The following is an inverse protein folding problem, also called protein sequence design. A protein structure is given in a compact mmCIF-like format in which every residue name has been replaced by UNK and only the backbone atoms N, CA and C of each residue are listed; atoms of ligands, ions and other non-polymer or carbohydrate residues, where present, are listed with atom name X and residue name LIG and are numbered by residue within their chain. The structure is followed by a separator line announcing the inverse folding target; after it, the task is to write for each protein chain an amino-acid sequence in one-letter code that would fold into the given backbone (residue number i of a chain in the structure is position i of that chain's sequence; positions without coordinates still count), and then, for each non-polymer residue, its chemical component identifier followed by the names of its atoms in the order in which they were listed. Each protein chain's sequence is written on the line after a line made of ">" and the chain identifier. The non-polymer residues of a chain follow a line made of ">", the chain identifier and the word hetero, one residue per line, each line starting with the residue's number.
data_IF_209995944544
#
_entry.id   IF_209995944544
#
_cell.length_a   1.000
_cell.length_b   1.000
_cell.length_c   1.000
_cell.angle_alpha   90.00
_cell.angle_beta   90.00
_cell.angle_gamma   90.00
#
_symmetry.space_group_name_H-M   'P 1'
#
loop_
_entity.id
_entity.type
_entity.pdbx_description
1 polymer ?
#
# COMPACT_ATOMS: atom_id res chain seq x y z
N UNK A 1 24.56 -27.67 -66.86
CA UNK A 1 25.00 -26.32 -65.80
C UNK A 1 23.79 -25.96 -65.35
N UNK A 2 22.13 -26.15 -65.24
CA UNK A 2 21.06 -25.79 -65.69
C UNK A 2 20.28 -25.99 -63.91
N UNK A 3 21.24 -27.54 -63.46
CA UNK A 3 20.66 -28.28 -62.53
C UNK A 3 21.29 -27.64 -61.26
N UNK A 4 22.50 -26.92 -60.80
CA UNK A 4 23.38 -27.16 -59.82
C UNK A 4 22.73 -25.52 -59.04
N UNK A 5 22.09 -24.45 -60.30
CA UNK A 5 21.73 -23.43 -59.63
C UNK A 5 20.25 -22.80 -58.57
N UNK A 6 19.60 -24.37 -59.26
CA UNK A 6 18.14 -24.12 -58.90
C UNK A 6 18.34 -24.91 -57.40
N UNK A 7 19.12 -25.73 -56.76
CA UNK A 7 19.79 -26.68 -55.27
C UNK A 7 20.03 -25.40 -54.77
N UNK A 8 20.91 -24.70 -55.12
CA UNK A 8 21.71 -23.29 -54.48
C UNK A 8 20.29 -22.52 -53.93
N UNK A 9 19.53 -21.99 -55.03
CA UNK A 9 18.51 -21.04 -54.29
C UNK A 9 17.37 -21.50 -53.40
N UNK A 10 17.32 -23.15 -53.90
CA UNK A 10 16.34 -23.66 -52.74
C UNK A 10 16.73 -23.94 -51.21
N UNK A 11 18.07 -23.89 -51.05
CA UNK A 11 18.56 -24.12 -49.84
C UNK A 11 18.84 -22.54 -49.23
N UNK A 12 19.57 -21.80 -50.07
CA UNK A 12 18.83 -20.27 -49.13
C UNK A 12 17.92 -19.87 -49.26
N UNK A 13 16.40 -20.36 -49.15
CA UNK A 13 15.33 -20.08 -49.31
C UNK A 13 14.97 -21.36 -47.85
N UNK A 14 15.36 -21.99 -47.70
CA UNK A 14 15.20 -22.73 -46.46
C UNK A 14 15.55 -22.02 -45.32
N UNK A 15 17.34 -21.33 -45.42
CA UNK A 15 17.86 -20.68 -44.01
C UNK A 15 17.02 -19.85 -43.86
N UNK A 16 16.45 -19.04 -44.82
CA UNK A 16 15.25 -17.75 -44.58
C UNK A 16 14.43 -18.06 -43.48
N UNK A 17 13.83 -18.78 -43.53
CA UNK A 17 12.35 -19.46 -42.89
C UNK A 17 12.82 -19.82 -41.45
N UNK A 18 14.05 -20.27 -40.86
CA UNK A 18 14.51 -20.63 -39.95
C UNK A 18 14.90 -19.44 -38.83
N UNK A 19 15.18 -18.66 -39.74
CA UNK A 19 14.85 -16.80 -38.72
C UNK A 19 13.79 -16.40 -38.46
N UNK A 20 12.71 -16.91 -38.58
CA UNK A 20 11.41 -15.82 -37.45
C UNK A 20 11.76 -16.27 -36.41
N UNK A 21 12.59 -15.82 -34.94
CA UNK A 21 12.52 -15.30 -34.08
C UNK A 21 11.08 -14.87 -33.81
N UNK A 22 10.53 -16.22 -33.22
CA UNK A 22 9.01 -15.50 -31.86
C UNK A 22 9.24 -14.34 -31.87
N UNK A 23 8.98 -13.22 -32.28
CA UNK A 23 8.83 -12.11 -31.06
C UNK A 23 7.79 -12.67 -30.12
N UNK A 24 8.65 -13.15 -29.07
CA UNK A 24 7.56 -12.94 -27.97
C UNK A 24 6.72 -11.61 -27.48
N UNK A 25 5.50 -11.87 -27.60
CA UNK A 25 4.60 -10.69 -27.10
C UNK A 25 4.70 -10.14 -26.02
N UNK A 26 5.36 -9.10 -25.97
CA UNK A 26 5.55 -9.12 -24.20
C UNK A 26 4.68 -8.69 -23.45
N UNK A 27 4.24 -9.07 -22.74
CA UNK A 27 2.40 -9.03 -22.00
C UNK A 27 2.69 -7.86 -20.96
N UNK A 28 1.81 -7.10 -20.83
CA UNK A 28 1.98 -5.84 -20.10
C UNK A 28 0.66 -5.66 -19.04
N UNK A 29 1.68 -5.95 -18.07
CA UNK A 29 0.53 -5.79 -16.60
C UNK A 29 0.70 -4.03 -16.12
N UNK A 30 -0.62 -3.57 -16.05
CA UNK A 30 -1.70 -2.48 -15.57
C UNK A 30 -1.49 -2.74 -14.04
N UNK A 31 -0.68 -1.72 -13.37
CA UNK A 31 -0.56 -1.11 -12.00
C UNK A 31 -1.18 0.02 -11.51
N UNK A 32 -2.42 0.01 -11.10
CA UNK A 32 -2.69 1.47 -10.86
C UNK A 32 -2.73 1.93 -8.94
N UNK A 33 -2.58 3.20 -9.04
CA UNK A 33 -2.23 3.43 -7.40
C UNK A 33 -2.29 5.13 -7.27
N UNK A 34 -2.56 5.90 -5.92
CA UNK A 34 -3.60 6.78 -5.82
C UNK A 34 -2.24 8.13 -5.67
N UNK A 35 -0.97 7.17 -5.65
CA UNK A 35 -0.13 8.34 -4.73
C UNK A 35 0.84 9.00 -6.07
N UNK A 36 1.18 10.29 -5.11
CA UNK A 36 2.07 11.32 -6.21
C UNK A 36 3.46 10.38 -7.34
N UNK A 37 3.84 10.78 -8.22
CA UNK A 37 5.05 10.20 -9.06
C UNK A 37 6.38 10.56 -8.39
N UNK A 38 6.36 11.58 -7.44
CA UNK A 38 7.72 11.86 -6.27
C UNK A 38 7.31 10.58 -5.24
N UNK A 39 6.48 9.94 -4.74
CA UNK A 39 6.76 9.32 -3.31
C UNK A 39 7.04 8.11 -3.81
N UNK A 40 8.33 7.48 -2.48
CA UNK A 40 8.87 6.56 -2.15
C UNK A 40 8.05 5.31 -2.88
N UNK A 41 6.85 4.97 -2.75
CA UNK A 41 6.04 4.06 -2.85
C UNK A 41 6.25 4.08 -4.27
N UNK A 42 6.24 5.47 -5.26
CA UNK A 42 5.96 4.91 -6.69
C UNK A 42 7.28 4.21 -7.61
N UNK A 43 8.47 5.34 -6.61
CA UNK A 43 9.85 5.10 -7.28
C UNK A 43 10.04 3.41 -7.48
N UNK A 44 9.84 2.71 -5.84
CA UNK A 44 9.85 1.12 -5.80
C UNK A 44 9.20 0.63 -6.85
N UNK A 45 8.05 1.28 -7.24
CA UNK A 45 7.01 -0.11 -7.81
C UNK A 45 7.42 0.56 -9.54
N UNK A 46 8.33 1.96 -9.79
CA UNK A 46 9.30 1.90 -10.84
C UNK A 46 9.99 0.62 -11.18
N UNK A 47 10.87 0.96 -10.17
CA UNK A 47 12.22 -0.32 -9.88
C UNK A 47 11.45 -1.81 -10.19
N UNK A 48 10.36 -1.59 -9.55
CA UNK A 48 10.03 -2.99 -9.60
C UNK A 48 9.38 -3.00 -11.36
N UNK A 49 9.23 -2.34 -11.86
CA UNK A 49 9.03 -2.53 -13.09
C UNK A 49 10.64 -2.95 -14.35
N UNK A 50 11.19 -2.06 -13.99
CA UNK A 50 12.52 -2.55 -14.56
C UNK A 50 13.41 -3.75 -14.28
N UNK A 51 13.04 -4.23 -12.92
CA UNK A 51 13.91 -5.20 -12.72
C UNK A 51 12.80 -6.72 -13.10
N UNK A 52 12.00 -6.24 -13.07
CA UNK A 52 10.56 -6.93 -13.94
C UNK A 52 10.98 -7.26 -15.61
N UNK A 53 11.52 -6.54 -16.59
CA UNK A 53 11.91 -6.10 -17.38
C UNK A 53 13.14 -6.96 -17.82
N UNK A 54 14.27 -6.53 -17.14
CA UNK A 54 15.46 -7.47 -16.90
C UNK A 54 15.48 -8.88 -16.27
N UNK A 55 14.80 -9.51 -15.33
CA UNK A 55 14.40 -10.81 -15.34
C UNK A 55 13.97 -11.28 -15.93
N UNK A 56 12.95 -11.14 -17.00
CA UNK A 56 11.63 -11.93 -17.69
C UNK A 56 12.70 -11.73 -19.44
N UNK A 57 13.82 -11.26 -19.54
CA UNK A 57 14.80 -10.66 -20.51
C UNK A 57 13.19 -10.43 -21.52
N UNK A 58 12.64 -8.63 -20.88
CA UNK A 58 11.29 -8.53 -21.96
C UNK A 58 10.25 -8.53 -22.17
N UNK A 59 9.64 -10.50 -21.21
CA UNK A 59 8.64 -10.46 -21.79
C UNK A 59 7.63 -10.26 -21.30
N UNK A 60 7.63 -9.47 -19.71
CA UNK A 60 7.33 -9.04 -18.83
C UNK A 60 7.20 -7.72 -18.63
N UNK A 61 5.99 -6.72 -18.92
CA UNK A 61 6.15 -5.04 -18.56
C UNK A 61 5.22 -4.52 -17.72
N UNK A 62 5.60 -3.79 -16.77
CA UNK A 62 4.76 -3.04 -16.14
C UNK A 62 4.63 -1.49 -16.60
N UNK A 63 3.01 -1.50 -16.59
CA UNK A 63 2.77 0.04 -16.96
C UNK A 63 1.96 0.28 -15.96
N UNK A 64 2.65 1.36 -14.71
CA UNK A 64 2.33 2.21 -13.74
C UNK A 64 1.16 3.26 -14.25
N UNK A 65 -0.27 3.50 -13.72
CA UNK A 65 -1.07 4.75 -13.27
C UNK A 65 -1.14 5.13 -12.36
N UNK A 66 -0.13 5.82 -11.88
CA UNK A 66 -0.62 6.74 -10.71
C UNK A 66 -1.06 7.64 -10.19
N UNK A 67 -1.67 8.60 -9.14
CA UNK A 67 -2.38 9.65 -8.84
C UNK A 67 -4.24 9.82 -9.27
N UNK A 68 -4.14 8.40 -8.89
CA UNK A 68 -5.70 7.83 -8.86
C UNK A 68 -6.22 8.02 -10.71
N UNK A 69 -5.18 7.58 -11.83
CA UNK A 69 -5.63 7.56 -13.00
C UNK A 69 -6.69 7.06 -13.37
N UNK A 70 -6.92 5.37 -12.72
CA UNK A 70 -7.80 4.55 -12.67
C UNK A 70 -8.80 4.52 -11.99
N UNK A 71 -9.11 5.68 -11.07
CA UNK A 71 -9.67 5.56 -9.84
C UNK A 71 -8.81 5.68 -8.45
N UNK A 72 -10.13 5.68 -7.34
CA UNK A 72 -9.79 5.46 -5.92
C UNK A 72 -8.87 4.36 -5.56
N UNK A 73 -8.61 3.78 -4.38
CA UNK A 73 -8.13 2.92 -3.51
C UNK A 73 -9.66 1.61 -3.85
N UNK A 74 -10.29 1.96 -3.40
CA UNK A 74 -11.72 1.38 -3.44
C UNK A 74 -11.88 0.85 -4.90
N UNK A 75 -12.40 1.62 -6.10
CA UNK A 75 -12.37 1.30 -7.37
C UNK A 75 -11.32 0.08 -7.97
N UNK A 76 -9.78 0.41 -7.67
CA UNK A 76 -8.83 -0.27 -8.21
C UNK A 76 -9.34 -1.30 -7.87
N UNK A 77 -9.78 -1.80 -6.53
CA UNK A 77 -10.15 -3.18 -5.99
C UNK A 77 -11.40 -3.98 -7.05
N UNK A 78 -11.98 -3.44 -7.03
CA UNK A 78 -13.19 -3.27 -7.82
C UNK A 78 -13.17 -3.87 -9.29
N UNK A 79 -11.97 -2.94 -9.95
CA UNK A 79 -11.46 -3.56 -11.15
C UNK A 79 -10.60 -4.63 -11.20
N UNK A 80 -9.98 -5.03 -10.34
CA UNK A 80 -8.92 -5.92 -10.20
C UNK A 80 -10.28 -7.32 -9.88
N UNK A 81 -11.21 -7.32 -8.80
CA UNK A 81 -11.99 -8.45 -9.24
C UNK A 81 -12.58 -8.51 -10.02
N UNK A 82 -13.21 -7.43 -10.74
CA UNK A 82 -13.60 -7.99 -12.64
C UNK A 82 -12.64 -8.42 -13.58
N UNK A 83 -11.58 -8.12 -13.25
CA UNK A 83 -10.29 -8.64 -13.87
C UNK A 83 -10.32 -7.67 -15.40
N UNK A 84 -10.24 -6.00 -14.81
CA UNK A 84 -9.95 -5.28 -15.79
C UNK A 84 -8.88 -4.12 -15.67
N UNK A 85 -8.31 -4.31 -14.47
CA UNK A 85 -6.86 -4.14 -13.83
C UNK A 85 -6.33 -5.20 -13.59
N UNK A 86 -5.40 -5.56 -13.60
CA UNK A 86 -4.59 -6.56 -13.56
C UNK A 86 -3.50 -6.71 -12.12
N UNK A 87 -3.08 -5.31 -11.23
CA UNK A 87 -2.53 -5.06 -10.16
C UNK A 87 -2.54 -3.54 -9.72
N UNK A 88 -2.50 -3.53 -8.50
CA UNK A 88 -2.51 -2.04 -7.38
C UNK A 88 -2.17 -1.98 -6.15
N UNK A 89 -1.40 -1.32 -6.29
CA UNK A 89 -0.67 -0.43 -4.56
C UNK A 89 -2.00 -0.35 -3.72
N UNK A 90 -2.54 -0.72 -2.66
CA UNK A 90 -3.39 -0.61 -1.47
C UNK A 90 -3.36 -0.67 -0.42
N UNK A 91 -3.65 0.39 0.88
CA UNK A 91 -3.75 0.43 1.93
C UNK A 91 -4.46 -0.58 2.41
N UNK A 92 -3.92 -1.64 3.58
CA UNK A 92 -4.52 -2.21 4.11
C UNK A 92 -6.19 -1.58 5.11
N UNK A 93 -6.16 -0.72 4.92
CA UNK A 93 -7.03 0.03 5.88
C UNK A 93 -8.29 0.22 4.47
N UNK A 94 -8.03 0.41 3.32
CA UNK A 94 -9.33 0.33 2.28
C UNK A 94 -9.51 -1.37 2.25
N UNK A 95 -7.85 -2.21 1.54
CA UNK A 95 -8.52 -3.78 1.86
C UNK A 95 -9.40 -4.29 2.52
N UNK A 96 -9.23 -4.22 3.53
CA UNK A 96 -10.27 -4.73 5.41
C UNK A 96 -11.69 -4.71 4.61
N UNK A 97 -11.92 -4.17 3.92
CA UNK A 97 -13.62 -4.11 3.11
C UNK A 97 -13.84 -5.09 2.12
N UNK A 98 -12.76 -5.84 1.71
CA UNK A 98 -12.82 -6.48 0.80
C UNK A 98 -12.03 -7.75 1.03
N UNK A 99 -10.71 -8.35 1.77
CA UNK A 99 -10.43 -9.21 2.66
C UNK A 99 -10.33 -8.90 3.71
N UNK A 100 -11.51 -9.08 5.13
CA UNK A 100 -12.26 -8.75 6.37
C UNK A 100 -11.02 -9.49 7.59
N UNK A 101 -9.90 -10.46 7.03
CA UNK A 101 -8.94 -10.64 7.87
C UNK A 101 -7.78 -9.37 7.94
N UNK A 102 -7.62 -9.30 6.76
CA UNK A 102 -6.61 -7.74 6.71
C UNK A 102 -6.15 -6.70 7.71
N UNK A 103 -7.88 -6.22 8.30
CA UNK A 103 -8.24 -5.36 9.37
C UNK A 103 -7.49 -5.65 10.72
N UNK A 104 -6.57 -6.69 10.99
CA UNK A 104 -6.16 -6.90 12.36
C UNK A 104 -4.77 -6.29 11.76
N UNK A 105 -4.75 -6.29 10.52
CA UNK A 105 -3.27 -5.11 10.55
C UNK A 105 -3.16 -3.54 10.48
N UNK A 106 -4.61 -3.07 10.72
CA UNK A 106 -4.87 -2.00 11.13
C UNK A 106 -5.29 -1.44 12.60
N UNK A 107 -5.48 -2.69 13.59
CA UNK A 107 -5.82 -2.30 14.74
C UNK A 107 -4.85 -1.39 15.18
N UNK A 108 -5.43 -0.29 15.71
CA UNK A 108 -4.28 0.58 17.09
C UNK A 108 -3.10 -0.18 17.74
N UNK A 109 -2.10 0.63 17.89
CA UNK A 109 -1.29 0.31 18.76
C UNK A 109 -1.10 -1.24 19.02
N UNK A 110 -1.25 -2.31 17.76
CA UNK A 110 -1.01 -3.84 17.51
C UNK A 110 0.66 -4.20 17.90
N UNK A 111 1.59 -2.74 17.21
CA UNK A 111 2.93 -3.28 16.74
C UNK A 111 3.08 -2.75 17.47
N UNK A 112 4.53 -3.53 18.29
CA UNK A 112 5.35 -2.80 19.24
C UNK A 112 6.80 -1.79 18.64
N UNK A 113 6.97 -1.80 17.25
CA UNK A 113 8.20 -0.85 16.82
C UNK A 113 8.00 -1.80 15.31
N UNK A 114 8.62 -1.02 14.78
CA UNK A 114 9.33 -0.90 13.44
C UNK A 114 9.97 -3.11 12.85
N UNK A 115 10.63 -3.03 13.61
CA UNK A 115 11.23 -4.41 13.80
C UNK A 115 9.89 -5.45 13.79
N UNK A 116 9.12 -5.42 15.23
CA UNK A 116 7.96 -6.46 15.15
C UNK A 116 6.74 -6.27 13.49
N UNK A 117 6.49 -4.72 13.36
CA UNK A 117 5.92 -5.10 11.86
C UNK A 117 6.66 -5.68 11.03
N UNK A 118 8.10 -5.93 10.60
CA UNK A 118 8.49 -6.48 9.26
C UNK A 118 8.91 -7.87 9.87
N UNK A 119 8.89 -8.81 11.26
CA UNK A 119 8.79 -9.41 11.19
C UNK A 119 7.44 -10.43 11.05
N UNK A 120 6.12 -9.70 11.50
CA UNK A 120 5.16 -10.12 11.32
C UNK A 120 4.63 -10.10 9.62
N UNK A 121 4.91 -9.01 9.22
CA UNK A 121 4.67 -9.24 7.76
C UNK A 121 5.36 -10.17 6.67
N UNK A 122 6.60 -10.28 7.44
CA UNK A 122 7.42 -11.34 6.60
C UNK A 122 7.60 -12.49 6.82
N UNK A 123 7.02 -12.70 7.69
CA UNK A 123 6.61 -14.23 8.63
C UNK A 123 5.09 -14.93 8.43
N UNK A 124 4.93 -16.07 8.65
CA UNK A 124 4.06 -17.05 8.37
C UNK A 124 2.88 -16.22 8.40
N UNK A 125 2.75 -15.10 9.83
CA UNK A 125 1.19 -14.23 9.72
C UNK A 125 0.85 -13.30 8.45
N UNK A 126 2.20 -12.85 8.33
CA UNK A 126 1.82 -12.05 6.83
C UNK A 126 1.59 -12.80 5.81
N UNK A 127 2.78 -13.78 5.44
CA UNK A 127 2.27 -14.62 4.20
C UNK A 127 0.77 -15.43 3.87
N UNK A 128 0.16 -15.92 5.14
CA UNK A 128 -0.60 -16.59 5.25
C UNK A 128 -1.88 -15.35 4.69
N UNK A 129 -2.10 -14.02 5.58
CA UNK A 129 -2.97 -13.25 5.10
C UNK A 129 -2.78 -12.79 3.35
N UNK A 130 -1.86 -12.60 2.81
CA UNK A 130 -1.87 -12.48 1.45
C UNK A 130 -2.43 -13.39 1.09
N UNK A 131 -2.02 -14.83 0.72
CA UNK A 131 -2.50 -15.78 0.70
C UNK A 131 -4.56 -15.97 1.11
N UNK A 132 -4.90 -15.56 1.91
CA UNK A 132 -6.34 -15.68 2.61
C UNK A 132 -7.23 -14.67 1.69
N UNK A 133 -6.65 -13.85 1.22
CA UNK A 133 -7.05 -12.81 0.40
C UNK A 133 -7.89 -13.42 -1.20
N UNK A 134 -6.98 -14.28 -1.72
CA UNK A 134 -7.73 -14.92 -3.11
C UNK A 134 -8.71 -15.52 -3.27
N UNK A 135 -9.64 -15.74 -1.94
CA UNK A 135 -10.77 -16.07 -1.97
C UNK A 135 -11.85 -14.56 -2.61
N UNK A 136 -11.30 -13.54 -2.44
CA UNK A 136 -11.86 -12.34 -2.76
C UNK A 136 -11.41 -11.88 -4.22
N UNK A 137 -11.28 -12.65 -4.51
CA UNK A 137 -10.47 -12.85 -6.19
C UNK A 137 -8.80 -11.54 -6.20
N UNK A 138 -8.07 -11.71 -4.89
CA UNK A 138 -7.42 -10.35 -4.73
C UNK A 138 -5.87 -10.95 -4.16
N UNK A 139 -5.12 -11.46 -5.10
CA UNK A 139 -3.64 -11.91 -4.55
C UNK A 139 -2.53 -11.19 -4.03
N UNK A 140 -2.81 -11.40 -2.47
CA UNK A 140 -1.37 -10.20 -2.52
C UNK A 140 0.29 -10.84 -2.87
N UNK A 141 1.30 -10.05 -2.80
CA UNK A 141 2.34 -10.40 -3.18
C UNK A 141 3.02 -9.99 -2.26
N UNK A 142 2.57 -8.90 -1.59
CA UNK A 142 4.21 -8.42 -0.66
C UNK A 142 3.81 -7.26 0.04
N UNK A 143 4.17 -6.69 1.02
CA UNK A 143 4.20 -5.61 1.69
C UNK A 143 5.20 -4.33 2.07
N UNK A 144 4.68 -3.56 1.54
CA UNK A 144 5.54 -1.99 1.48
C UNK A 144 5.23 -1.39 2.74
N UNK A 145 6.51 -0.76 3.37
CA UNK A 145 6.30 0.11 4.73
C UNK A 145 5.53 1.40 4.04
N UNK A 146 4.67 1.65 5.01
CA UNK A 146 4.03 3.14 5.26
C UNK A 146 4.20 3.69 5.95
N UNK A 147 5.22 3.68 7.25
CA UNK A 147 5.33 3.52 8.70
C UNK A 147 3.87 3.60 9.61
N UNK A 148 4.35 4.40 10.76
CA UNK A 148 3.11 5.05 11.82
C UNK A 148 2.36 6.35 11.36
N UNK A 149 1.03 6.15 11.55
CA UNK A 149 0.39 6.86 11.34
C UNK A 149 0.07 7.92 12.39
N UNK A 150 -0.14 9.03 12.25
CA UNK A 150 -0.53 10.14 13.39
C UNK A 150 -1.19 11.42 13.13
N UNK A 151 -1.81 12.17 13.89
CA UNK A 151 -2.87 13.15 14.15
C UNK A 151 -2.37 14.33 13.48
N UNK A 152 -2.83 15.05 12.88
CA UNK A 152 -2.74 16.62 11.87
C UNK A 152 -3.57 17.24 12.19
N UNK A 153 -3.45 18.23 12.30
CA UNK A 153 -4.83 19.19 12.17
C UNK A 153 -4.62 20.59 12.25
N UNK A 154 -5.88 21.81 11.69
CA UNK A 154 -5.58 23.26 11.31
C UNK A 154 -5.31 23.74 12.31
N UNK A 155 -6.25 23.38 13.67
CA UNK A 155 -6.45 24.87 14.39
C UNK A 155 -5.61 24.86 15.48
N UNK A 156 -5.25 23.51 15.91
CA UNK A 156 -5.18 23.25 17.72
C UNK A 156 -4.40 22.02 17.70
N UNK A 157 -3.12 21.46 18.29
CA UNK A 157 -2.64 20.71 18.70
C UNK A 157 -3.13 19.55 19.55
N UNK A 158 -2.91 18.39 19.32
CA UNK A 158 -3.45 17.14 19.71
C UNK A 158 -2.36 16.18 20.52
N UNK A 159 -3.00 16.68 22.19
CA UNK A 159 -1.93 16.12 23.56
C UNK A 159 -2.25 15.13 23.68
N UNK A 160 -3.41 14.86 23.49
CA UNK A 160 -4.36 13.80 24.57
C UNK A 160 -5.29 13.82 23.90
N UNK A 161 -6.58 12.33 23.64
CA UNK A 161 -7.67 11.88 23.40
C UNK A 161 -8.69 12.97 23.20
N UNK A 162 -8.71 13.27 24.75
CA UNK A 162 -9.75 14.49 25.14
C UNK A 162 -9.74 15.62 23.62
N UNK A 163 -8.49 16.08 23.42
CA UNK A 163 -8.16 17.18 22.27
C UNK A 163 -8.93 17.48 21.07
N UNK A 164 -9.40 15.47 20.56
CA UNK A 164 -10.01 14.90 19.54
C UNK A 164 -11.12 15.50 18.83
N UNK A 165 -12.47 15.69 20.79
CA UNK A 165 -13.25 16.18 20.84
C UNK A 165 -14.07 17.42 20.25
N UNK A 166 -15.11 17.16 19.34
CA UNK A 166 -15.42 18.01 17.78
C UNK A 166 -14.45 18.48 17.04
N UNK A 167 -13.74 17.90 16.91
CA UNK A 167 -13.11 17.21 15.62
C UNK A 167 -13.41 16.49 14.93
N UNK A 168 -13.73 17.10 13.05
CA UNK A 168 -13.94 16.34 12.35
C UNK A 168 -13.02 15.45 11.68
N UNK A 169 -12.40 14.57 11.90
CA UNK A 169 -10.71 14.08 11.38
C UNK A 169 -11.57 12.86 10.19
N UNK A 170 -10.89 13.08 9.27
CA UNK A 170 -10.68 12.45 7.69
C UNK A 170 -9.80 11.31 8.35
N UNK A 171 -10.75 10.50 8.06
CA UNK A 171 -10.14 8.84 7.97
C UNK A 171 -10.23 8.05 6.27
N UNK A 172 -9.26 7.09 6.38
CA UNK A 172 -9.82 6.53 4.74
C UNK A 172 -10.78 5.54 4.81
N UNK A 173 -11.34 5.04 3.74
CA UNK A 173 -13.06 4.31 4.08
C UNK A 173 -12.34 3.07 4.93
N UNK A 174 -12.17 2.95 6.64
CA UNK A 174 -11.43 2.07 6.77
C UNK A 174 -12.49 1.81 8.15
N UNK A 175 -13.14 0.61 8.36
CA UNK A 175 -14.06 0.55 10.07
C UNK A 175 -13.14 0.49 10.92
N UNK A 176 -12.37 0.35 10.88
CA UNK A 176 -10.88 0.37 12.19
C UNK A 176 -10.87 1.53 12.24
N UNK A 177 -10.26 2.37 11.30
CA UNK A 177 -10.10 3.55 11.41
C UNK A 177 -11.25 4.72 11.91
N UNK A 178 -12.23 4.61 11.67
CA UNK A 178 -13.69 5.19 11.84
C UNK A 178 -13.81 4.96 13.55
N UNK A 179 -14.18 3.17 13.88
CA UNK A 179 -14.45 3.15 14.93
C UNK A 179 -12.60 3.56 16.13
N UNK A 180 -11.67 3.27 15.61
CA UNK A 180 -10.67 4.20 16.55
C UNK A 180 -10.70 6.01 16.72
N UNK A 181 -10.98 6.72 15.47
CA UNK A 181 -11.65 8.08 16.05
C UNK A 181 -12.60 8.18 16.64
N UNK A 182 -13.38 7.63 17.00
CA UNK A 182 -14.93 7.56 17.53
C UNK A 182 -14.30 7.17 19.20
N UNK A 183 -13.61 5.66 19.58
CA UNK A 183 -13.08 6.15 20.58
C UNK A 183 -12.19 6.78 20.95
N UNK A 184 -11.80 7.82 20.48
CA UNK A 184 -11.20 8.37 20.67
C UNK A 184 -11.26 10.05 20.95
N UNK A 185 -12.84 10.17 20.77
CA UNK A 185 -13.73 10.61 21.15
C UNK A 185 -13.74 12.19 19.81
N UNK A 186 -12.88 11.73 18.78
CA UNK A 186 -13.36 12.57 17.54
C UNK A 186 -14.55 12.07 16.34
N UNK A 187 -14.29 12.37 15.43
CA UNK A 187 -15.90 12.91 14.44
C UNK A 187 -15.17 12.11 13.32
N UNK A 188 -14.97 10.66 12.91
CA UNK A 188 -14.55 10.21 11.62
C UNK A 188 -15.28 10.70 10.45
N UNK A 189 -14.47 11.25 9.47
CA UNK A 189 -15.11 11.41 8.21
C UNK A 189 -14.38 10.63 7.13
N UNK A 190 -15.28 9.39 6.56
CA UNK A 190 -14.48 9.09 5.65
C UNK A 190 -14.50 9.44 3.82
N UNK A 191 -13.39 10.20 3.25
CA UNK A 191 -12.98 10.82 2.21
C UNK A 191 -12.06 9.85 1.41
N UNK A 192 -11.91 9.92 0.50
CA UNK A 192 -10.68 9.56 -0.95
C UNK A 192 -9.83 9.99 -0.70
N UNK A 193 -8.16 9.90 -1.02
CA UNK A 193 -6.95 10.14 -0.82
C UNK A 193 -7.03 10.92 -1.96
N UNK A 194 -7.26 11.62 -3.08
CA UNK A 194 -7.85 12.25 -3.71
C UNK A 194 -8.43 13.79 -3.40
N UNK A 195 -9.23 13.66 -2.78
CA UNK A 195 -10.16 14.83 -2.23
C UNK A 195 -10.06 15.61 -0.69
N UNK A 196 -8.79 15.06 -0.37
CA UNK A 196 -8.50 15.23 1.18
C UNK A 196 -7.93 16.49 1.44
N UNK A 197 -6.57 16.65 0.31
CA UNK A 197 -5.99 17.85 0.22
C UNK A 197 -7.44 19.24 0.46
N UNK A 198 -8.59 19.05 -0.99
CA UNK A 198 -9.16 20.00 -0.90
C UNK A 198 -10.47 20.08 0.39
N UNK A 199 -10.42 18.99 0.98
CA UNK A 199 -11.40 18.74 2.30
C UNK A 199 -10.56 19.66 3.23
N UNK A 200 -9.50 19.21 3.43
CA UNK A 200 -8.72 20.60 4.58
C UNK A 200 -8.82 21.41 4.08
N UNK A 201 -8.24 22.03 3.40
CA UNK A 201 -8.53 23.84 2.49
C UNK A 201 -9.53 24.17 2.93
N UNK A 202 -11.24 23.72 2.01
CA UNK A 202 -12.71 23.96 2.09
C UNK A 202 -12.88 24.13 3.72
N UNK A 203 -12.32 23.28 4.85
CA UNK A 203 -12.91 22.97 6.07
C UNK A 203 -13.76 21.93 6.13
N UNK A 204 -14.57 21.06 5.05
CA UNK A 204 -15.03 19.86 5.51
C UNK A 204 -14.55 19.13 6.52
N UNK A 205 -13.32 19.05 6.88
CA UNK A 205 -12.50 18.45 7.83
C UNK A 205 -11.51 19.11 8.64
N UNK A 206 -11.34 19.31 9.77
CA UNK A 206 -10.27 19.80 10.49
C UNK A 206 -9.31 19.42 10.94
N UNK A 207 -9.07 18.27 10.36
CA UNK A 207 -7.47 17.39 10.44
C UNK A 207 -7.95 15.95 9.51
N UNK A 208 -6.82 15.28 9.72
CA UNK A 208 -6.75 14.03 9.38
C UNK A 208 -5.56 12.94 9.98
N UNK A 209 -5.43 11.74 9.52
CA UNK A 209 -4.39 10.94 10.30
C UNK A 209 -3.67 10.40 9.24
N UNK A 210 -2.06 10.27 9.64
CA UNK A 210 -1.44 9.67 8.04
C UNK A 210 0.17 9.79 9.11
N UNK A 211 1.12 9.38 7.85
CA UNK A 211 2.68 8.98 8.39
C UNK A 211 3.23 10.56 7.37
N UNK A 212 4.74 10.79 7.92
CA UNK A 212 5.32 11.90 7.77
C UNK A 212 5.50 12.08 6.32
N UNK A 213 5.57 10.85 5.46
CA UNK A 213 5.88 11.26 4.20
C UNK A 213 4.50 11.40 3.42
N UNK A 214 3.46 11.30 3.34
CA UNK A 214 2.08 11.04 2.90
C UNK A 214 1.85 12.84 3.31
N UNK A 215 2.14 12.79 4.77
CA UNK A 215 1.41 14.70 5.03
C UNK A 215 2.66 15.62 4.61
N UNK A 216 3.68 15.54 4.57
CA UNK A 216 4.41 16.60 3.15
C UNK A 216 4.38 16.67 1.73
N UNK A 217 4.51 15.03 1.01
CA UNK A 217 4.90 15.00 -0.52
C UNK A 217 2.89 15.64 -1.00
N UNK A 218 2.00 15.17 -0.30
CA UNK A 218 0.62 16.14 -0.37
C UNK A 218 0.05 17.13 0.17
N UNK A 219 1.04 17.77 0.57
CA UNK A 219 1.51 19.38 0.93
C UNK A 219 0.10 19.47 1.94
N UNK A 220 0.08 18.48 2.87
CA UNK A 220 -1.46 18.82 3.78
C UNK A 220 -1.25 19.66 5.29
N UNK A 221 0.21 19.72 5.01
CA UNK A 221 1.77 20.50 5.71
C UNK A 221 0.68 21.88 5.31
N UNK A 222 0.61 22.42 4.38
CA UNK A 222 0.30 24.15 3.68
C UNK A 222 -1.21 24.09 4.31
N UNK A 223 -1.86 23.45 4.53
CA UNK A 223 -3.22 23.75 5.42
C UNK A 223 -3.16 23.45 6.83
N UNK A 224 -2.75 22.15 7.55
CA UNK A 224 -2.40 21.99 9.01
C UNK A 224 -1.38 22.16 9.45
N UNK A 225 -1.00 22.74 10.18
CA UNK A 225 -0.14 23.26 11.30
C UNK A 225 0.44 21.97 12.38
N UNK A 226 -0.61 21.60 12.82
CA UNK A 226 0.05 20.78 14.13
C UNK A 226 -0.20 19.38 13.80
N UNK A 227 1.20 18.82 14.38
CA UNK A 227 1.40 16.99 13.80
C UNK A 227 1.62 16.41 14.71
N UNK A 228 0.83 15.85 16.05
CA UNK A 228 0.91 14.85 16.75
C UNK A 228 1.60 13.74 16.61
N UNK A 229 2.46 13.33 16.65
CA UNK A 229 3.11 11.93 16.67
C UNK A 229 2.69 10.90 17.73
N UNK A 230 1.43 10.62 17.46
CA UNK A 230 0.78 9.62 18.23
C UNK A 230 0.75 8.10 17.91
N UNK A 231 1.40 7.97 16.75
CA UNK A 231 1.76 6.96 16.22
C UNK A 231 0.82 5.77 16.62
N UNK A 232 -0.67 6.14 16.43
CA UNK A 232 -1.42 5.30 16.95
C UNK A 232 -1.70 4.20 15.84
N UNK A 233 -0.99 3.94 14.85
CA UNK A 233 -1.23 2.45 13.67
C UNK A 233 -0.33 2.61 13.04
N UNK A 234 0.23 1.88 12.60
CA UNK A 234 1.14 0.91 11.42
C UNK A 234 0.27 0.44 10.48
N UNK A 235 -0.07 1.16 9.73
CA UNK A 235 -1.19 0.28 8.48
C UNK A 235 0.04 0.21 6.98
N UNK A 236 0.34 -0.96 6.91
CA UNK A 236 1.02 -1.43 5.50
C UNK A 236 0.33 -1.02 4.07
N UNK A 237 0.56 -0.78 3.32
CA UNK A 237 0.36 -0.92 1.96
C UNK A 237 0.82 -2.71 1.13
N UNK A 238 -0.48 -3.08 0.49
CA UNK A 238 0.01 -3.76 -0.08
C UNK A 238 0.29 -4.21 -1.69
N UNK A 239 0.92 -4.99 -2.17
CA UNK A 239 0.82 -4.94 -3.81
C UNK A 239 -0.15 -6.37 -4.25
N UNK A 240 -1.05 -5.87 -4.85
CA UNK A 240 -2.34 -7.30 -4.79
C UNK A 240 -2.75 -7.14 -6.24
N UNK A 241 -2.56 -8.37 -7.05
CA UNK A 241 -2.83 -8.50 -8.47
C UNK A 241 -4.16 -9.24 -8.38
N UNK A 242 -5.39 -9.58 -9.18
CA UNK A 242 -5.96 -9.96 -9.83
C UNK A 242 -5.79 -11.62 -10.10
N UNK A 243 -6.53 -12.38 -9.27
CA UNK A 243 -6.22 -13.67 -9.48
C UNK A 243 -6.50 -14.33 -10.27
N UNK A 244 -7.30 -13.83 -11.13
CA UNK A 244 -7.80 -14.33 -12.61
C UNK A 244 -6.49 -13.80 -13.61
N UNK A 245 -5.73 -12.97 -13.49
CA UNK A 245 -4.36 -12.87 -13.93
C UNK A 245 -2.91 -13.42 -13.65
N UNK A 246 -3.22 -13.81 -12.14
CA UNK A 246 -2.09 -14.45 -11.72
C UNK A 246 -2.12 -15.73 -12.46
N UNK A 247 -3.48 -16.48 -12.68
CA UNK A 247 -4.00 -17.71 -13.07
C UNK A 247 -3.56 -17.80 -14.44
N UNK A 248 -3.71 -17.03 -15.21
CA UNK A 248 -3.32 -16.90 -16.70
C UNK A 248 -1.74 -16.73 -16.38
N UNK A 249 -1.10 -16.25 -15.75
CA UNK A 249 0.78 -16.57 -15.90
C UNK A 249 1.80 -17.84 -15.67
N UNK A 250 2.16 -18.22 -16.76
CA UNK A 250 3.03 -19.24 -16.78
C UNK A 250 3.82 -19.25 -14.84
N UNK A 251 4.14 -20.34 -15.08
CA UNK A 251 4.95 -20.64 -13.35
C UNK A 251 6.35 -19.69 -13.25
N UNK A 252 6.90 -19.63 -14.31
CA UNK A 252 8.08 -18.91 -14.69
C UNK A 252 7.76 -17.49 -14.84
N UNK A 253 6.66 -16.80 -15.36
CA UNK A 253 6.35 -15.59 -15.28
C UNK A 253 5.76 -15.44 -13.65
N UNK A 254 5.27 -15.82 -12.94
CA UNK A 254 5.23 -16.20 -11.92
C UNK A 254 6.22 -15.62 -11.05
N UNK A 255 7.23 -16.39 -10.85
CA UNK A 255 8.62 -16.60 -10.38
C UNK A 255 9.01 -14.98 -10.76
N UNK A 256 9.44 -14.44 -11.76
CA UNK A 256 9.54 -13.44 -12.14
C UNK A 256 9.19 -12.46 -11.52
N UNK A 257 7.99 -12.38 -11.79
CA UNK A 257 6.83 -11.32 -11.07
C UNK A 257 7.32 -11.07 -9.72
N UNK A 258 7.38 -12.55 -8.84
CA UNK A 258 7.01 -11.98 -7.33
C UNK A 258 8.69 -12.28 -6.77
N UNK A 259 9.74 -12.37 -7.89
CA UNK A 259 11.35 -11.84 -7.89
C UNK A 259 11.38 -10.35 -7.72
N UNK A 260 10.43 -9.54 -8.70
CA UNK A 260 10.56 -8.36 -9.07
C UNK A 260 9.92 -7.97 -7.40
N UNK A 261 8.81 -7.95 -7.52
CA UNK A 261 7.87 -8.00 -5.85
C UNK A 261 8.90 -7.67 -5.25
N UNK A 262 9.35 -9.24 -4.56
CA UNK A 262 10.27 -9.11 -3.56
C UNK A 262 11.50 -7.99 -3.42
N UNK A 263 12.39 -7.99 -4.35
CA UNK A 263 13.48 -7.12 -4.54
C UNK A 263 12.95 -5.53 -4.37
N UNK A 264 11.78 -5.00 -5.22
CA UNK A 264 10.78 -3.97 -4.78
C UNK A 264 10.61 -3.05 -2.76
N UNK A 265 10.01 -4.63 -2.30
CA UNK A 265 10.14 -4.36 -0.86
C UNK A 265 11.03 -4.26 -0.56
N UNK A 266 12.66 -4.76 -0.60
CA UNK A 266 13.56 -4.09 0.41
C UNK A 266 14.08 -2.71 -0.01
N UNK A 267 14.16 -2.53 -1.94
CA UNK A 267 13.32 -0.92 -1.89
C UNK A 267 13.30 0.00 -1.36
N UNK A 268 11.68 -0.33 -1.14
CA UNK A 268 11.04 0.33 -0.43
C UNK A 268 11.68 0.77 0.38
N UNK A 269 11.50 -0.44 1.63
CA UNK A 269 11.63 0.40 3.05
C UNK A 269 13.36 0.81 2.94
N UNK A 270 13.77 0.58 2.32
CA UNK A 270 15.03 1.74 2.64
C UNK A 270 14.63 3.50 1.96
N UNK A 271 14.04 3.36 0.72
CA UNK A 271 13.54 5.03 0.68
C UNK A 271 12.78 5.23 1.55
N UNK A 272 11.81 4.51 2.30
CA UNK A 272 11.33 4.88 2.90
C UNK A 272 11.51 5.47 4.24
N UNK A 273 13.02 5.12 4.74
CA UNK A 273 13.19 5.05 6.02
C UNK A 273 13.70 6.91 5.64
N UNK A 274 14.55 7.13 4.54
CA UNK A 274 14.85 8.54 4.41
C UNK A 274 14.04 9.08 4.04
N UNK A 275 12.54 9.04 3.40
CA UNK A 275 11.61 9.72 3.32
C UNK A 275 10.67 10.60 4.43
N UNK A 276 11.04 9.38 5.48
CA UNK A 276 10.20 9.37 6.75
C UNK A 276 10.96 11.09 7.33
N UNK A 277 12.71 10.62 7.28
CA UNK A 277 12.88 11.49 8.50
C UNK A 277 13.13 13.02 7.57
N UNK A 278 13.13 12.91 6.00
CA UNK A 278 13.58 14.06 5.27
C UNK A 278 11.99 14.97 5.52
N UNK A 279 11.07 14.52 5.32
CA UNK A 279 9.64 14.51 5.23
C UNK A 279 9.01 15.54 6.92
N UNK A 280 9.55 15.21 7.90
CA UNK A 280 9.84 15.81 9.33
C UNK A 280 10.65 16.83 9.54
N UNK A 281 11.83 16.66 8.55
CA UNK A 281 12.89 17.61 8.25
C UNK A 281 11.96 19.52 7.79
N UNK A 282 11.38 18.63 6.08
CA UNK A 282 10.68 19.78 5.76
C UNK A 282 9.56 20.31 6.43
N UNK A 283 8.35 19.46 6.88
CA UNK A 283 7.47 20.30 7.29
C UNK A 283 7.53 21.27 8.61
N UNK A 284 8.82 20.64 9.05
CA UNK A 284 8.84 21.62 10.30
C UNK A 284 9.38 22.98 10.18
N UNK A 285 10.38 22.90 8.60
CA UNK A 285 10.73 24.05 8.19
C UNK A 285 9.85 24.83 7.93
N UNK A 286 8.68 24.37 6.89
CA UNK A 286 7.47 24.77 6.98
C UNK A 286 6.53 25.48 7.68
N UNK A 287 7.12 25.46 8.87
CA UNK A 287 6.39 26.09 10.11
C UNK A 287 5.49 25.11 10.64
N UNK A 288 5.31 23.44 10.44
CA UNK A 288 4.64 22.89 11.24
C UNK A 288 5.12 22.84 12.53
N UNK A 289 4.39 22.85 13.46
CA UNK A 289 4.82 22.30 14.87
C UNK A 289 4.22 20.75 14.70
N UNK A 290 5.55 20.08 15.70
CA UNK A 290 5.57 18.58 15.53
C UNK A 290 5.46 18.41 17.36
N UNK A 291 4.07 17.79 17.68
CA UNK A 291 3.95 17.06 18.78
C UNK A 291 4.45 15.81 18.96
N UNK A 292 4.96 15.84 20.14
CA UNK A 292 5.09 14.48 20.72
C UNK A 292 4.23 13.61 22.07
N UNK A 293 3.22 13.58 21.74
CA UNK A 293 2.28 13.32 22.91
C UNK A 293 2.25 11.88 23.82
N UNK A 294 2.34 11.82 25.10
CA UNK A 294 2.38 10.52 25.43
C UNK A 294 1.34 9.60 25.24
N UNK A 295 2.02 8.79 23.86
CA UNK A 295 0.76 7.97 23.47
C UNK A 295 0.02 6.70 24.57
N UNK A 296 0.65 6.41 25.46
CA UNK A 296 -0.69 5.40 26.51
C UNK A 296 -1.66 6.40 26.87
N UNK A 297 -1.83 7.63 26.83
CA UNK A 297 -3.23 8.32 27.21
C UNK A 297 -3.70 7.66 25.57
N UNK A 298 -3.25 7.60 25.11
CA UNK A 298 -4.25 6.99 23.46
C UNK A 298 -4.77 5.41 23.25
N UNK A 299 -3.39 4.72 24.02
CA UNK A 299 -3.43 3.39 23.78
C UNK A 299 -4.83 3.04 25.07
N UNK A 300 -4.79 3.15 26.44
CA UNK A 300 -5.52 3.31 26.92
C UNK A 300 -7.24 3.42 26.91
N UNK A 301 -7.27 4.54 25.87
CA UNK A 301 -8.76 4.49 25.18
C UNK A 301 -9.09 3.20 24.31
N UNK A 302 -8.37 2.58 23.79
CA UNK A 302 -8.70 1.98 22.68
C UNK A 302 -8.44 0.62 23.08
N UNK A 303 -8.29 0.13 24.48
CA UNK A 303 -8.56 -0.97 25.17
C UNK A 303 -9.60 -2.11 24.89
N UNK A 304 -10.82 -0.85 24.57
CA UNK A 304 -12.67 -1.59 24.43
C UNK A 304 -12.58 -1.94 22.87
N UNK A 305 -12.07 -1.76 21.85
CA UNK A 305 -11.72 -1.80 20.80
C UNK A 305 -11.42 -3.39 20.24
N UNK A 306 -10.16 -3.77 21.18
CA UNK A 306 -9.42 -5.06 21.25
C UNK A 306 -11.05 -6.39 22.10
N UNK A 307 -11.41 -5.79 22.93
CA UNK A 307 -12.54 -6.59 23.72
C UNK A 307 -13.65 -7.17 23.17
N UNK A 308 -13.79 -6.12 21.97
CA UNK A 308 -15.43 -6.43 21.07
C UNK A 308 -14.29 -7.59 20.29
N UNK A 309 -13.47 -8.36 19.85
CA UNK A 309 -13.01 -9.30 18.92
C UNK A 309 -12.73 -10.55 19.55
N UNK A 310 -13.08 -10.70 20.87
CA UNK A 310 -13.07 -11.56 22.11
C UNK A 310 -14.10 -12.86 21.81
N UNK A 311 -15.33 -11.80 20.96
CA UNK A 311 -16.36 -13.47 20.58
C UNK A 311 -15.86 -13.66 19.28
N UNK A 312 -15.08 -13.63 18.63
CA UNK A 312 -14.40 -13.79 17.30
C UNK A 312 -13.13 -14.80 17.82
N UNK A 313 -13.35 -15.88 18.08
CA UNK A 313 -11.96 -16.84 18.53
C UNK A 313 -10.78 -17.04 17.82
N UNK A 314 -11.29 -16.67 16.07
CA UNK A 314 -10.41 -16.95 15.67
C UNK A 314 -9.34 -15.57 14.99
N UNK A 315 -10.41 -14.67 14.83
CA UNK A 315 -9.52 -13.37 14.94
C UNK A 315 -9.11 -12.70 16.07
N UNK A 316 -9.25 -13.28 17.66
CA UNK A 316 -8.91 -12.95 18.91
C UNK A 316 -7.83 -13.74 18.74
N UNK A 317 -7.62 -14.77 18.54
CA UNK A 317 -6.48 -15.90 18.14
C UNK A 317 -5.16 -15.09 17.49
N UNK A 318 -5.35 -14.80 15.80
CA UNK A 318 -4.81 -13.94 15.39
C UNK A 318 -4.00 -12.48 15.75
N UNK A 319 -5.01 -11.97 16.38
CA UNK A 319 -4.29 -11.21 17.50
C UNK A 319 -3.70 -11.53 18.78
N UNK A 320 -3.47 -11.76 19.02
CA UNK A 320 -2.75 -13.00 20.21
C UNK A 320 -1.33 -13.34 19.62
N UNK A 321 -1.02 -14.23 18.27
CA UNK A 321 -0.29 -14.82 17.40
C UNK A 321 0.33 -13.40 17.35
N UNK A 322 -0.17 -12.66 16.26
CA UNK A 322 1.03 -11.08 15.88
C UNK A 322 1.44 -10.72 17.54
N UNK A 323 1.02 -10.44 18.48
CA UNK A 323 1.62 -9.65 19.64
C UNK A 323 2.40 -10.86 20.17
N UNK A 324 2.56 -11.93 20.07
CA UNK A 324 3.61 -13.30 20.69
C UNK A 324 4.81 -13.11 19.48
N UNK A 325 4.98 -12.46 18.21
CA UNK A 325 5.97 -12.26 17.80
C UNK A 325 7.07 -11.64 18.26
N UNK A 326 8.52 -12.58 18.57
CA UNK A 326 9.36 -11.51 18.91
C UNK A 326 10.36 -11.27 18.12
#
# INVERSE_FOLDING_TARGET
>A
MKQKTTTFLVISCILFLLGCNQISETKTIKLAHGLDVNHSVHKAMVKMGEDLMDISGGKLNLKIYPSQQLGTERENLELLQIGSLDMTKISVGTLENFAPKMKVLGLPFLFRDKEHVFQVLDGEIGKKLLVESEQFRLKGLGYYDAGSRSFYSKNRPIYKPSDLKGLKVRVMESITAMDMVKALGGSPTPISWGELYTSLQQGVVDGAENNPPSFYLSRHYEVCKFYSLDEHTVLPDVLVIATQFWDNLSEQEKEWLQEAVDNSVVYQRKLWAEAEETALIEVQKAGVEIIRPDKSLFADKLDDIYEQYKSDKEFYTLIQDIKAVK
#
